data_IF_103663562080
#
_entry.id   IF_103663562080
#
_cell.length_a   1.000
_cell.length_b   1.000
_cell.length_c   1.000
_cell.angle_alpha   90.00
_cell.angle_beta   90.00
_cell.angle_gamma   90.00
#
_symmetry.space_group_name_H-M   'P 1'
#
loop_
_entity.id
_entity.type
_entity.pdbx_description
1 polymer ?
#
# COMPACT_ATOMS: atom_id res chain seq x y z
N UNK A 1 7.34 -18.48 1.27
CA UNK A 1 6.87 -18.71 2.16
C UNK A 1 6.26 -17.44 2.42
N UNK A 2 4.74 -17.41 3.42
CA UNK A 2 4.19 -16.80 4.22
C UNK A 2 4.08 -16.69 5.46
N UNK A 3 4.21 -15.59 6.01
CA UNK A 3 4.74 -15.13 7.71
C UNK A 3 3.39 -14.93 8.41
N UNK A 4 2.67 -15.51 9.15
CA UNK A 4 1.47 -14.74 9.73
C UNK A 4 1.87 -14.14 10.76
N UNK A 5 3.16 -14.26 11.91
CA UNK A 5 4.05 -13.95 12.90
C UNK A 5 4.16 -12.28 12.65
N UNK A 6 4.17 -11.94 11.61
CA UNK A 6 4.43 -10.33 10.83
C UNK A 6 3.04 -9.78 11.08
N UNK A 7 1.97 -10.22 11.83
CA UNK A 7 0.68 -9.78 12.26
C UNK A 7 0.65 -9.56 13.52
N UNK A 8 0.56 -7.93 14.01
CA UNK A 8 0.29 -7.75 15.33
C UNK A 8 -0.53 -9.08 16.17
N UNK A 9 0.07 -9.48 17.63
CA UNK A 9 -1.29 -9.61 18.70
C UNK A 9 -1.96 -8.68 19.12
N UNK A 10 -3.77 -9.07 19.03
CA UNK A 10 -4.39 -8.24 19.62
C UNK A 10 -5.68 -9.30 19.62
N UNK A 11 -6.80 -8.71 19.84
CA UNK A 11 -8.18 -9.57 20.26
C UNK A 11 -8.68 -9.90 19.00
N UNK A 12 -8.67 -11.48 18.85
CA UNK A 12 -8.96 -12.43 17.97
C UNK A 12 -10.39 -12.52 17.61
N UNK A 13 -10.65 -11.11 17.15
CA UNK A 13 -11.99 -11.10 16.35
C UNK A 13 -11.83 -10.93 15.27
N UNK A 14 -11.76 -11.69 14.26
CA UNK A 14 -12.46 -12.13 13.28
C UNK A 14 -10.69 -11.98 12.38
N UNK A 15 -10.34 -13.15 11.95
CA UNK A 15 -8.65 -13.04 11.18
C UNK A 15 -8.59 -12.87 10.06
N UNK A 16 -9.22 -11.44 9.39
CA UNK A 16 -8.93 -11.28 7.89
C UNK A 16 -7.39 -11.26 7.50
N UNK A 17 -6.59 -10.48 8.45
CA UNK A 17 -5.44 -10.30 8.26
C UNK A 17 -4.68 -11.77 8.02
N UNK A 18 -4.83 -12.32 8.66
CA UNK A 18 -4.41 -13.91 8.30
C UNK A 18 -4.50 -14.63 7.12
N UNK A 19 -5.83 -14.15 6.94
CA UNK A 19 -6.92 -14.69 5.54
C UNK A 19 -6.30 -14.42 4.45
N UNK A 20 -5.29 -13.03 4.45
CA UNK A 20 -4.39 -12.36 3.62
C UNK A 20 -3.38 -13.48 3.10
N UNK A 21 -2.54 -13.71 3.99
CA UNK A 21 -1.26 -15.14 3.82
C UNK A 21 -1.89 -16.35 3.48
N UNK A 22 -2.74 -16.85 4.20
CA UNK A 22 -3.47 -18.00 3.76
C UNK A 22 -4.48 -18.26 2.02
N UNK A 23 -4.82 -17.41 2.01
CA UNK A 23 -5.21 -17.32 0.65
C UNK A 23 -4.02 -17.02 -0.62
N UNK A 24 -3.29 -16.20 -0.24
CA UNK A 24 -2.22 -15.86 -1.36
C UNK A 24 -1.11 -16.95 -1.32
N UNK A 25 -1.17 -17.72 -0.05
CA UNK A 25 -0.28 -19.49 -0.50
C UNK A 25 -1.05 -20.30 -0.88
N UNK A 26 -2.35 -20.34 -0.61
CA UNK A 26 -3.18 -21.33 -1.40
C UNK A 26 -3.16 -21.13 -2.70
N UNK A 27 -2.92 -19.62 -3.30
CA UNK A 27 -2.86 -19.53 -4.71
C UNK A 27 -1.75 -20.15 -5.32
N UNK A 28 -0.39 -19.90 -4.76
CA UNK A 28 0.86 -20.10 -4.95
C UNK A 28 0.50 -21.49 -5.46
N UNK A 29 0.26 -22.61 -4.20
CA UNK A 29 -0.15 -23.36 -4.54
C UNK A 29 -0.84 -24.03 -5.63
N UNK A 30 -1.98 -23.10 -6.05
CA UNK A 30 -3.19 -23.63 -7.48
C UNK A 30 -2.24 -23.38 -8.48
N UNK A 31 -1.02 -22.61 -8.21
CA UNK A 31 -0.16 -22.17 -9.77
C UNK A 31 0.93 -23.36 -9.94
N UNK A 32 1.09 -24.24 -8.87
CA UNK A 32 1.96 -25.56 -8.67
C UNK A 32 3.38 -25.16 -8.32
N UNK A 33 3.31 -24.51 -7.62
CA UNK A 33 4.50 -23.55 -6.56
C UNK A 33 4.36 -24.19 -5.19
N UNK A 34 5.10 -24.23 -4.51
CA UNK A 34 5.70 -24.62 -3.21
C UNK A 34 5.41 -22.91 -2.36
N UNK A 35 3.91 -23.10 -1.44
CA UNK A 35 3.41 -22.33 -0.62
C UNK A 35 3.61 -22.90 0.41
N UNK A 36 4.16 -22.05 2.15
CA UNK A 36 4.32 -22.84 3.04
C UNK A 36 3.58 -21.77 3.63
N UNK A 37 2.83 -21.38 4.87
CA UNK A 37 2.54 -20.89 5.80
C UNK A 37 2.90 -20.58 6.95
N UNK A 38 3.76 -20.09 7.52
CA UNK A 38 4.98 -19.99 8.96
C UNK A 38 4.66 -19.35 9.73
N UNK A 39 4.25 -20.31 10.89
CA UNK A 39 3.77 -19.79 12.11
C UNK A 39 5.22 -18.98 13.44
N UNK A 40 6.31 -18.88 13.32
CA UNK A 40 7.51 -18.56 13.84
C UNK A 40 8.08 -17.05 12.91
N UNK A 41 8.92 -17.21 14.06
CA UNK A 41 9.59 -15.58 14.14
C UNK A 41 10.87 -15.63 13.54
N UNK A 42 11.42 -16.86 13.05
CA UNK A 42 13.11 -17.24 12.41
C UNK A 42 12.57 -17.03 10.86
N UNK A 43 13.38 -16.54 10.19
CA UNK A 43 13.90 -16.46 9.15
C UNK A 43 13.91 -17.99 7.96
N UNK A 44 13.00 -18.30 7.51
CA UNK A 44 13.08 -19.63 6.60
C UNK A 44 13.97 -19.37 5.49
N UNK A 45 14.52 -20.28 4.76
CA UNK A 45 15.21 -20.17 3.37
C UNK A 45 13.61 -20.37 2.34
N UNK A 46 13.83 -19.50 1.35
CA UNK A 46 12.83 -19.60 0.50
C UNK A 46 13.33 -18.73 -0.57
N UNK A 47 12.71 -18.63 -1.47
CA UNK A 47 12.64 -17.43 -3.10
C UNK A 47 12.79 -16.83 -2.37
N UNK A 48 11.06 -16.43 -1.96
CA UNK A 48 9.82 -15.19 -1.86
C UNK A 48 9.10 -15.46 -0.56
N UNK A 49 9.27 -13.73 0.34
CA UNK A 49 8.80 -14.15 1.58
C UNK A 49 7.54 -13.19 0.97
N UNK A 50 6.24 -13.45 1.80
CA UNK A 50 5.57 -12.83 1.64
C UNK A 50 5.08 -12.10 3.46
N UNK A 51 4.22 -11.28 3.44
CA UNK A 51 4.30 -10.75 4.66
C UNK A 51 3.05 -9.85 4.62
N UNK A 52 2.00 -9.16 5.42
CA UNK A 52 1.09 -8.73 5.72
C UNK A 52 1.60 -7.16 6.29
N UNK A 53 1.39 -6.36 6.02
CA UNK A 53 1.46 -4.64 6.49
C UNK A 53 2.98 -4.59 6.03
N UNK A 54 3.80 -3.27 6.24
CA UNK A 54 4.83 -2.72 6.47
C UNK A 54 5.31 -2.15 7.66
N UNK A 55 6.92 -1.79 7.57
CA UNK A 55 7.33 -0.99 8.56
C UNK A 55 7.48 0.68 8.08
N UNK A 56 7.83 1.92 8.97
CA UNK A 56 8.83 2.66 8.77
C UNK A 56 9.66 3.53 9.80
N UNK A 57 10.63 3.98 9.37
CA UNK A 57 11.58 4.45 10.06
C UNK A 57 11.84 4.63 11.72
N UNK A 58 10.41 4.91 12.54
CA UNK A 58 10.27 5.12 13.58
C UNK A 58 9.34 4.10 14.04
N UNK A 59 9.15 2.92 13.34
CA UNK A 59 8.23 1.90 13.99
C UNK A 59 9.04 1.27 15.68
N UNK A 60 8.43 0.82 16.33
CA UNK A 60 8.55 0.89 17.50
C UNK A 60 9.79 -1.09 17.38
N UNK A 61 10.16 -1.38 18.47
CA UNK A 61 11.17 -2.36 18.56
C UNK A 61 10.34 -3.80 19.02
N UNK A 62 9.10 -4.20 18.51
CA UNK A 62 8.22 -5.33 18.58
C UNK A 62 8.23 -6.74 17.98
N UNK A 63 8.06 -7.74 18.46
CA UNK A 63 8.63 -9.05 17.19
C UNK A 63 8.56 -9.02 15.93
N UNK A 64 7.01 -8.68 15.86
CA UNK A 64 6.11 -9.05 14.51
C UNK A 64 7.16 -7.71 13.44
N UNK A 65 7.55 -6.63 14.18
CA UNK A 65 8.06 -5.19 13.65
C UNK A 65 9.39 -6.18 13.09
N UNK A 66 10.50 -6.60 13.91
CA UNK A 66 12.04 -7.10 13.71
C UNK A 66 11.45 -8.25 12.75
N UNK A 67 10.35 -9.08 12.47
CA UNK A 67 9.90 -10.28 11.34
C UNK A 67 10.34 -9.86 10.40
N UNK A 68 9.14 -8.45 10.59
CA UNK A 68 9.40 -7.76 8.90
C UNK A 68 10.50 -6.99 7.91
N UNK A 69 11.21 -6.47 9.57
CA UNK A 69 12.69 -6.10 9.45
C UNK A 69 13.27 -7.33 8.91
N UNK A 70 13.55 -8.54 9.32
CA UNK A 70 14.67 -9.21 8.94
C UNK A 70 14.08 -9.99 7.66
N UNK A 71 12.83 -9.86 7.15
CA UNK A 71 12.40 -10.19 5.56
C UNK A 71 12.79 -9.45 4.78
N UNK A 72 12.95 -8.07 5.20
CA UNK A 72 12.63 -7.09 4.01
C UNK A 72 14.57 -6.47 3.81
N UNK A 73 15.38 -7.15 4.64
CA UNK A 73 16.92 -7.30 4.47
C UNK A 73 17.36 -8.16 4.36
N UNK A 74 16.55 -9.46 4.35
CA UNK A 74 16.92 -10.88 3.87
C UNK A 74 17.42 -10.86 2.43
N UNK A 75 18.83 -10.65 2.43
CA UNK A 75 19.23 -10.95 0.53
C UNK A 75 19.26 -12.09 0.36
N UNK A 76 19.13 -13.18 0.68
CA UNK A 76 18.86 -14.42 0.45
C UNK A 76 17.64 -14.70 -0.37
N UNK A 77 16.83 -14.22 0.02
CA UNK A 77 15.56 -14.53 -1.22
C UNK A 77 15.65 -13.46 -1.99
N UNK A 78 14.86 -14.37 -3.34
CA UNK A 78 15.13 -13.32 -4.46
C UNK A 78 14.40 -12.09 -4.30
N UNK A 79 13.14 -12.27 -3.30
CA UNK A 79 12.17 -10.91 -3.07
C UNK A 79 11.35 -11.42 -1.87
N UNK A 80 10.40 -9.78 -1.60
CA UNK A 80 9.61 -10.31 -0.64
C UNK A 80 8.16 -9.51 -1.15
N UNK A 81 7.34 -10.24 -1.03
CA UNK A 81 5.98 -9.40 -0.99
C UNK A 81 4.95 -8.91 0.03
N UNK A 82 4.43 -7.94 -0.12
CA UNK A 82 3.97 -7.59 0.97
C UNK A 82 2.15 -6.91 0.67
N UNK A 83 1.51 -7.21 1.58
CA UNK A 83 0.06 -6.55 1.04
C UNK A 83 -0.25 -6.02 2.24
N UNK A 84 -0.70 -5.10 1.63
CA UNK A 84 -1.57 -3.48 2.43
C UNK A 84 -2.73 -3.36 2.32
N UNK A 85 -3.27 -2.48 2.90
CA UNK A 85 -4.29 -2.37 3.03
C UNK A 85 -5.50 -1.38 1.78
N UNK A 86 -6.44 -2.01 1.86
CA UNK A 86 -8.06 -1.53 1.12
C UNK A 86 -7.73 0.42 0.81
N UNK A 87 -7.65 0.45 -0.25
CA UNK A 87 -7.74 2.55 -0.41
C UNK A 87 -9.37 2.43 -0.91
N UNK A 88 -10.35 1.77 -1.05
CA UNK A 88 -11.58 2.04 -1.18
C UNK A 88 -12.30 2.38 0.34
N UNK A 89 -11.82 1.82 1.50
CA UNK A 89 -12.89 1.55 2.17
C UNK A 89 -13.54 3.00 3.34
N UNK A 90 -12.97 4.47 2.46
CA UNK A 90 -13.77 5.52 2.08
C UNK A 90 -15.32 5.66 1.93
N UNK A 91 -15.06 4.50 0.68
CA UNK A 91 -16.43 4.15 -0.04
C UNK A 91 -17.57 2.98 0.50
N UNK A 92 -16.56 1.74 0.37
CA UNK A 92 -16.76 0.46 1.05
C UNK A 92 -16.46 0.68 2.69
N UNK A 93 -16.82 0.33 3.72
CA UNK A 93 -16.97 0.37 5.31
C UNK A 93 -16.58 -0.70 5.32
N UNK A 94 -16.14 -1.83 4.55
CA UNK A 94 -15.52 -3.26 4.75
C UNK A 94 -14.79 -3.27 3.84
N UNK A 95 -13.84 -4.50 3.90
CA UNK A 95 -13.31 -5.48 2.42
C UNK A 95 -13.93 -6.13 1.99
N UNK A 96 -15.58 -6.65 2.46
CA UNK A 96 -16.23 -7.64 1.78
C UNK A 96 -17.05 -6.98 0.69
N UNK A 97 -17.18 -7.97 0.06
CA UNK A 97 -16.90 -9.66 -0.13
C UNK A 97 -15.61 -9.51 -1.53
N UNK A 98 -15.60 -8.32 -1.65
CA UNK A 98 -13.92 -8.13 -3.06
C UNK A 98 -12.52 -8.12 -2.45
N UNK A 99 -12.16 -7.31 -1.32
CA UNK A 99 -11.50 -7.50 -0.85
C UNK A 99 -9.90 -6.92 -1.70
N UNK A 100 -9.96 -5.71 -2.35
CA UNK A 100 -9.53 -5.09 -2.90
C UNK A 100 -8.03 -4.43 -2.39
N UNK A 101 -7.16 -5.69 -1.72
CA UNK A 101 -6.10 -5.12 -0.95
C UNK A 101 -4.93 -5.01 -2.23
N UNK A 102 -3.89 -3.87 -1.99
CA UNK A 102 -2.45 -4.18 -2.67
C UNK A 102 -1.49 -5.04 -2.24
N UNK A 103 -0.72 -5.47 -3.19
CA UNK A 103 0.15 -6.23 -3.14
C UNK A 103 1.86 -5.50 -3.89
N UNK A 104 2.88 -5.37 -3.25
CA UNK A 104 3.80 -4.95 -4.25
C UNK A 104 5.30 -6.21 -3.89
N UNK A 105 6.44 -6.05 -4.71
CA UNK A 105 7.17 -6.61 -4.42
C UNK A 105 8.66 -5.95 -4.14
N UNK A 106 9.09 -6.28 -3.28
CA UNK A 106 10.47 -5.26 -2.48
C UNK A 106 10.33 -3.85 -2.04
N UNK A 107 9.46 -3.72 -1.74
CA UNK A 107 8.92 -2.32 -1.26
C UNK A 107 7.14 -1.56 -1.45
N UNK A 108 6.78 -0.26 -0.69
CA UNK A 108 5.95 0.13 -0.49
C UNK A 108 5.64 1.25 -1.15
N UNK A 109 7.19 1.83 -1.40
CA UNK A 109 6.54 3.46 -2.09
C UNK A 109 7.00 3.26 -3.31
N UNK A 110 6.37 4.30 -4.52
CA UNK A 110 6.62 4.22 -6.06
C UNK A 110 7.95 4.32 -6.38
N UNK A 111 9.31 4.05 -5.48
CA UNK A 111 10.32 4.60 -5.75
C UNK A 111 11.40 3.25 -5.43
N UNK A 112 10.65 1.97 -4.69
CA UNK A 112 10.96 1.00 -4.24
C UNK A 112 10.27 -0.19 -4.57
N UNK A 113 8.88 0.01 -4.86
CA UNK A 113 7.80 -1.41 -4.91
C UNK A 113 7.44 -0.88 -6.34
N UNK A 114 7.36 -2.71 -6.77
CA UNK A 114 7.12 -2.80 -8.14
C UNK A 114 5.42 -3.91 -7.65
N UNK A 115 4.64 -3.20 -8.35
CA UNK A 115 2.97 -3.08 -8.28
C UNK A 115 2.35 -3.95 -9.29
N UNK A 116 3.49 -4.64 -10.06
CA UNK A 116 3.17 -5.48 -11.05
C UNK A 116 2.39 -4.63 -12.19
N UNK A 117 2.20 -3.61 -12.55
CA UNK A 117 1.52 -2.87 -13.14
C UNK A 117 2.09 -2.65 -14.89
N UNK A 118 3.13 -2.73 -14.89
CA UNK A 118 3.35 -3.07 -16.29
C UNK A 118 2.61 -3.40 -17.16
N UNK A 119 2.45 -2.72 -18.54
CA UNK A 119 1.45 -2.94 -19.38
C UNK A 119 -0.06 -3.36 -19.12
N UNK A 120 -0.22 -2.48 -17.38
CA UNK A 120 -1.68 -2.62 -17.42
C UNK A 120 -2.75 -1.98 -17.82
N UNK A 121 -4.05 -2.03 -18.46
CA UNK A 121 -4.95 -1.93 -18.54
C UNK A 121 -6.22 -1.04 -17.40
N UNK A 122 -7.10 -0.32 -18.25
CA UNK A 122 -8.38 0.22 -17.30
C UNK A 122 -9.38 -1.07 -16.51
N UNK A 123 -8.58 -2.03 -17.46
CA UNK A 123 -10.40 -3.85 -17.07
C UNK A 123 -9.96 -3.30 -14.86
N UNK A 124 -9.31 -3.69 -14.55
CA UNK A 124 -9.23 -3.75 -13.10
C UNK A 124 -9.75 -2.29 -12.15
N UNK A 125 -9.68 -0.88 -13.15
CA UNK A 125 -10.14 -0.04 -12.61
C UNK A 125 -11.94 -0.50 -13.19
N UNK A 126 -12.25 -0.14 -13.46
CA UNK A 126 -13.53 -0.17 -14.40
C UNK A 126 -14.27 -1.57 -13.40
N UNK A 127 -13.87 -2.66 -13.11
CA UNK A 127 -14.24 -3.68 -12.42
C UNK A 127 -14.33 -3.05 -11.09
N UNK A 128 -13.21 -2.65 -10.62
CA UNK A 128 -13.31 -1.74 -9.20
C UNK A 128 -14.44 -0.66 -9.36
N UNK A 129 -14.67 0.15 -10.02
CA UNK A 129 -15.70 0.90 -10.55
C UNK A 129 -17.35 0.42 -10.12
N UNK A 130 -17.61 -0.56 -11.17
CA UNK A 130 -18.76 -1.57 -10.92
C UNK A 130 -19.04 -2.03 -9.63
N UNK A 131 -18.18 -2.63 -9.19
CA UNK A 131 -18.30 -3.74 -7.75
C UNK A 131 -18.35 -2.38 -6.57
N UNK A 132 -17.69 -1.45 -6.60
CA UNK A 132 -17.80 -0.57 -5.69
C UNK A 132 -19.14 0.31 -6.14
N UNK A 133 -19.93 0.57 -6.99
CA UNK A 133 -20.37 1.46 -7.22
C UNK A 133 -19.93 3.27 -7.23
N UNK A 134 -18.58 3.25 -7.95
CA UNK A 134 -17.76 4.01 -7.51
C UNK A 134 -18.21 5.01 -9.73
N UNK A 135 -18.65 6.06 -9.38
CA UNK A 135 -19.05 6.88 -10.48
C UNK A 135 -17.93 8.10 -10.49
N UNK A 136 -17.08 8.28 -11.34
CA UNK A 136 -16.50 9.84 -11.60
C UNK A 136 -16.45 10.12 -12.97
N UNK A 137 -16.31 11.55 -12.95
CA UNK A 137 -16.38 12.32 -14.07
C UNK A 137 -15.83 12.18 -15.38
N UNK A 138 -15.86 11.84 -16.68
CA UNK A 138 -15.13 11.71 -17.43
C UNK A 138 -13.47 12.73 -17.55
N UNK A 139 -12.54 12.38 -17.47
CA UNK A 139 -11.13 13.12 -17.16
C UNK A 139 -11.17 13.44 -18.81
N UNK A 140 -10.93 14.91 -18.78
CA UNK A 140 -10.63 15.97 -19.56
C UNK A 140 -9.63 17.17 -19.63
N UNK A 141 -9.32 16.73 -20.63
CA UNK A 141 -7.89 18.01 -20.85
C UNK A 141 -8.10 19.16 -20.74
N UNK A 142 -9.53 19.72 -21.61
CA UNK A 142 -10.10 20.31 -21.90
C UNK A 142 -10.85 21.54 -20.40
N UNK A 143 -10.90 20.71 -19.79
CA UNK A 143 -11.39 20.95 -18.22
C UNK A 143 -10.65 21.36 -17.54
N UNK A 144 -9.15 21.98 -18.01
CA UNK A 144 -8.13 21.81 -16.33
C UNK A 144 -7.94 23.39 -16.08
N UNK A 145 -9.08 23.87 -15.77
CA UNK A 145 -9.19 25.30 -14.69
C UNK A 145 -8.44 25.62 -13.28
N UNK A 146 -7.63 24.58 -13.32
CA UNK A 146 -6.95 24.50 -11.87
C UNK A 146 -6.08 23.24 -11.90
N UNK A 147 -4.73 23.24 -10.91
CA UNK A 147 -3.93 22.62 -10.52
C UNK A 147 -4.33 21.60 -9.00
N UNK A 148 -4.84 20.97 -8.84
CA UNK A 148 -5.35 20.33 -7.72
C UNK A 148 -4.03 19.60 -6.82
N UNK A 149 -3.80 20.37 -6.10
CA UNK A 149 -2.24 19.70 -5.05
C UNK A 149 -2.78 18.65 -3.59
N UNK A 150 -3.06 17.72 -3.72
CA UNK A 150 -3.19 16.74 -2.58
C UNK A 150 -2.37 16.56 -1.67
N UNK A 151 -2.20 17.43 -0.13
CA UNK A 151 -1.10 16.94 0.94
C UNK A 151 -1.48 15.87 1.17
N UNK A 152 -0.48 14.88 1.89
CA UNK A 152 -0.30 14.16 3.20
C UNK A 152 -0.93 14.61 4.49
N UNK A 153 -0.90 13.62 5.22
CA UNK A 153 -1.12 13.82 6.32
C UNK A 153 -0.07 14.68 7.21
N UNK A 154 0.19 15.90 8.22
CA UNK A 154 1.09 16.52 8.74
C UNK A 154 1.76 15.32 9.90
N UNK A 155 3.18 15.23 9.31
CA UNK A 155 3.59 14.16 10.40
C UNK A 155 3.75 12.45 9.66
N UNK A 156 2.77 12.73 8.95
CA UNK A 156 2.34 11.14 8.53
C UNK A 156 3.87 10.11 7.90
N UNK A 157 3.63 8.92 8.13
CA UNK A 157 5.15 8.15 7.83
C UNK A 157 5.58 8.46 6.12
N UNK A 158 4.58 8.35 5.59
CA UNK A 158 4.64 8.55 3.69
C UNK A 158 5.18 10.19 3.71
N UNK A 159 5.27 10.89 4.58
CA UNK A 159 6.07 12.08 4.32
C UNK A 159 7.44 12.01 4.85
N UNK A 160 7.96 10.72 5.09
CA UNK A 160 9.54 10.47 5.54
C UNK A 160 10.36 11.56 6.55
N UNK A 161 9.67 11.84 7.20
CA UNK A 161 10.26 12.93 8.16
C UNK A 161 9.85 14.47 7.36
N UNK A 162 9.59 14.99 6.41
CA UNK A 162 9.54 16.39 5.46
C UNK A 162 7.93 16.61 6.54
N UNK A 163 8.60 18.10 6.78
CA UNK A 163 7.13 18.86 6.90
C UNK A 163 5.96 19.62 5.73
N UNK A 164 4.76 19.02 6.12
CA UNK A 164 4.12 18.82 4.68
C UNK A 164 3.93 20.20 3.89
N UNK A 165 3.88 21.40 4.52
CA UNK A 165 3.96 22.79 4.53
C UNK A 165 4.90 23.20 3.61
N UNK A 166 6.17 22.90 4.08
CA UNK A 166 7.61 23.52 3.45
C UNK A 166 7.07 22.26 2.27
N UNK A 167 7.12 21.27 2.37
CA UNK A 167 7.36 20.43 0.99
C UNK A 167 6.22 21.09 -0.27
N UNK A 168 4.57 20.93 0.13
CA UNK A 168 4.01 21.73 -0.29
C UNK A 168 4.04 23.10 -1.13
N UNK A 169 5.07 24.42 -0.40
CA UNK A 169 5.27 25.29 -0.59
C UNK A 169 6.76 25.23 -2.11
N UNK A 170 7.67 24.22 -1.97
CA UNK A 170 8.29 24.31 -2.02
C UNK A 170 7.72 23.31 -3.84
N UNK A 171 7.17 22.74 -3.96
CA UNK A 171 5.93 22.39 -4.82
C UNK A 171 5.07 23.20 -5.76
N UNK A 172 4.49 24.18 -4.94
CA UNK A 172 3.92 25.40 -5.71
C UNK A 172 4.73 26.26 -6.42
N UNK A 173 6.16 26.63 -5.95
CA UNK A 173 7.06 26.93 -6.79
C UNK A 173 7.41 26.40 -8.01
N UNK A 174 8.03 25.19 -7.64
CA UNK A 174 8.33 24.72 -9.14
C UNK A 174 7.17 24.38 -10.46
N UNK A 175 5.75 24.49 -9.76
CA UNK A 175 4.65 24.12 -10.70
C UNK A 175 4.50 25.67 -11.11
N UNK A 176 4.90 26.22 -10.50
CA UNK A 176 4.61 28.21 -10.78
C UNK A 176 6.04 28.39 -12.19
N UNK A 177 7.15 27.84 -12.02
CA UNK A 177 8.21 28.20 -13.06
C UNK A 177 7.54 27.69 -13.96
N UNK A 178 6.47 27.18 -14.56
CA UNK A 178 5.87 26.54 -15.64
C UNK A 178 4.21 26.58 -15.55
N UNK A 179 3.80 27.02 -14.83
CA UNK A 179 2.50 27.34 -15.19
C UNK A 179 1.98 28.57 -14.25
N UNK A 180 0.74 29.22 -15.03
CA UNK A 180 0.23 29.88 -14.40
C UNK A 180 -1.38 29.99 -14.11
N UNK A 181 -1.62 28.47 -13.82
CA UNK A 181 -3.05 27.62 -13.56
C UNK A 181 -3.19 28.21 -12.12
N UNK A 182 -4.61 29.08 -11.60
CA UNK A 182 -4.83 28.40 -10.51
C UNK A 182 -4.12 26.94 -10.03
N UNK A 183 -4.09 27.52 -8.22
CA UNK A 183 -3.63 25.46 -7.35
C UNK A 183 -4.55 26.02 -6.31
N UNK A 184 -5.22 24.57 -6.06
CA UNK A 184 -6.29 24.58 -5.30
C UNK A 184 -5.10 23.82 -4.18
N UNK A 185 -5.01 23.87 -2.77
CA UNK A 185 -4.61 22.85 -2.19
C UNK A 185 -5.52 22.26 -1.39
N UNK A 186 -5.40 20.44 -1.25
CA UNK A 186 -5.90 20.12 -0.57
C UNK A 186 -5.61 19.24 0.46
N UNK A 187 -5.94 19.62 1.71
CA UNK A 187 -5.30 19.05 3.47
C UNK A 187 -6.08 17.48 3.47
N UNK A 188 -4.60 17.04 3.80
CA UNK A 188 -5.82 15.50 4.11
C UNK A 188 -6.52 15.47 4.99
N UNK A 189 -7.37 14.49 4.72
CA UNK A 189 -8.72 14.54 4.85
C UNK A 189 -8.82 14.01 6.67
N UNK A 190 -7.87 13.41 7.02
CA UNK A 190 -7.99 13.20 8.70
C UNK A 190 -7.41 13.93 9.56
N UNK A 191 -6.98 15.17 8.43
CA UNK A 191 -6.37 16.30 9.28
C UNK A 191 -7.53 17.31 9.95
N UNK A 192 -8.02 16.95 11.11
CA UNK A 192 -8.69 18.34 11.03
C UNK A 192 -8.79 19.68 11.25
N UNK A 193 -8.88 20.47 10.06
CA UNK A 193 -8.75 22.20 10.15
C UNK A 193 -10.37 22.72 11.36
#
# INVERSE_FOLDING_TARGET
VGYTKVIPPGRRRNNHKEHIILNFMAGVRMCNDNGLVYQGYDLLEADVAVMQGFMHQSSENRPHIQLRRGITSNTKNKAFITADSNLFLYHTKTNEPHHYLRYSINGVFNDTGNYCNTNSDDKQWKKIQKDLHISLRPWSINEREFILLCLQRNGGWSMKGKDVVQWANLKIAKIRQVSNKPIIVRPHPGDKS
#
